data_IF_468173017467
#
_entry.id   IF_468173017467
#
_cell.length_a   1.000
_cell.length_b   1.000
_cell.length_c   1.000
_cell.angle_alpha   90.00
_cell.angle_beta   90.00
_cell.angle_gamma   90.00
#
_symmetry.space_group_name_H-M   'P 1'
#
loop_
_entity.id
_entity.type
_entity.pdbx_description
1 polymer ?
#
# COMPACT_ATOMS: atom_id res chain seq x y z
N UNK A 1 14.70 -13.03 4.51
CA UNK A 1 15.68 -13.55 4.75
C UNK A 1 16.73 -12.27 3.86
N UNK A 2 16.85 -11.88 2.67
CA UNK A 2 17.57 -10.82 2.19
C UNK A 2 17.66 -9.57 2.57
N UNK A 3 16.28 -8.74 3.28
CA UNK A 3 16.26 -7.58 3.85
C UNK A 3 16.78 -8.17 4.88
N UNK A 4 16.60 -9.13 5.69
CA UNK A 4 17.81 -9.01 7.32
C UNK A 4 19.26 -8.69 7.18
N UNK A 5 20.06 -9.68 5.93
CA UNK A 5 20.87 -9.67 5.41
C UNK A 5 21.37 -8.29 4.77
N UNK A 6 20.85 -7.44 4.80
CA UNK A 6 20.95 -6.24 4.00
C UNK A 6 20.97 -5.08 5.15
N UNK A 7 21.80 -3.85 5.39
CA UNK A 7 21.59 -2.94 6.23
C UNK A 7 20.35 -1.86 6.17
N UNK A 8 19.29 -2.60 5.51
CA UNK A 8 17.71 -2.14 5.09
C UNK A 8 17.08 -2.22 6.43
N UNK A 9 16.58 -1.02 6.85
CA UNK A 9 15.93 -0.34 8.08
C UNK A 9 14.30 -0.45 7.35
N UNK A 10 13.97 -0.17 6.28
CA UNK A 10 12.49 -0.36 5.80
C UNK A 10 12.38 -1.06 4.67
N UNK A 11 11.60 -2.40 4.82
CA UNK A 11 11.19 -3.22 3.78
C UNK A 11 9.89 -1.95 3.32
N UNK A 12 9.69 -2.18 2.16
CA UNK A 12 8.52 -1.61 1.53
C UNK A 12 8.02 -3.13 0.64
N UNK A 13 6.63 -3.29 0.48
CA UNK A 13 5.67 -4.40 0.00
C UNK A 13 4.83 -3.57 -1.00
N UNK A 14 4.49 -4.17 -2.07
CA UNK A 14 3.32 -3.88 -2.95
C UNK A 14 2.04 -3.86 -2.69
N UNK A 15 0.84 -3.30 -3.27
CA UNK A 15 -0.71 -3.20 -2.65
C UNK A 15 -0.90 -5.14 -2.95
N UNK A 16 -1.59 -5.04 -1.74
CA UNK A 16 -2.26 -6.58 -1.72
C UNK A 16 -1.09 -8.12 -1.46
N UNK A 17 -0.14 -7.57 -1.00
CA UNK A 17 1.25 -8.57 -1.27
C UNK A 17 1.30 -9.64 -0.56
N UNK A 18 0.20 -9.40 0.63
CA UNK A 18 0.09 -10.53 1.17
C UNK A 18 -0.58 -11.99 1.15
N UNK A 19 -2.25 -11.09 0.00
CA UNK A 19 -2.94 -12.43 -0.77
C UNK A 19 -2.83 -12.47 -1.99
N UNK A 20 -1.94 -11.36 -2.61
CA UNK A 20 -1.84 -11.18 -4.74
C UNK A 20 -2.85 -10.29 -4.21
N UNK A 21 -2.44 -9.76 -6.49
CA UNK A 21 -3.48 -8.86 -6.66
C UNK A 21 -3.72 -9.23 -8.25
N UNK A 22 -5.15 -9.72 -8.28
CA UNK A 22 -6.40 -9.32 -7.55
C UNK A 22 -6.90 -10.57 -6.89
N UNK A 23 -7.61 -10.28 -5.61
CA UNK A 23 -7.77 -11.23 -4.80
C UNK A 23 -9.19 -12.15 -5.56
N UNK A 24 -9.99 -11.01 -6.05
CA UNK A 24 -11.13 -11.11 -6.15
C UNK A 24 -12.28 -11.67 -4.91
N UNK A 25 -13.16 -12.77 -5.43
CA UNK A 25 -13.86 -13.58 -4.87
C UNK A 25 -13.76 -14.17 -3.66
N UNK A 26 -11.98 -14.55 -3.17
CA UNK A 26 -11.41 -14.64 -1.88
C UNK A 26 -11.67 -14.30 -0.91
N UNK A 27 -11.75 -12.61 -1.53
CA UNK A 27 -12.33 -11.60 -0.40
C UNK A 27 -13.40 -11.62 0.27
N UNK A 28 -14.48 -12.42 -0.07
CA UNK A 28 -15.76 -13.22 0.51
C UNK A 28 -15.80 -13.56 1.13
N UNK A 29 -14.67 -14.86 1.44
CA UNK A 29 -14.26 -15.91 2.23
C UNK A 29 -13.77 -15.08 3.39
N UNK A 30 -14.38 -15.45 4.82
CA UNK A 30 -14.11 -14.87 5.81
C UNK A 30 -12.96 -15.61 6.50
N UNK A 31 -12.81 -16.45 6.26
CA UNK A 31 -11.17 -17.54 7.17
C UNK A 31 -10.06 -16.98 5.88
N UNK A 32 -10.36 -16.69 4.54
CA UNK A 32 -9.03 -16.00 3.81
C UNK A 32 -8.57 -15.25 4.58
N UNK A 33 -9.37 -13.77 4.90
CA UNK A 33 -9.17 -12.98 5.56
C UNK A 33 -8.58 -13.04 6.90
N UNK A 34 -9.34 -13.91 7.32
CA UNK A 34 -8.58 -14.34 8.93
C UNK A 34 -7.02 -14.64 8.75
N UNK A 35 -6.78 -15.30 8.05
CA UNK A 35 -5.30 -15.99 7.92
C UNK A 35 -4.34 -14.95 6.87
N UNK A 36 -5.07 -14.13 6.56
CA UNK A 36 -4.04 -12.40 5.90
C UNK A 36 -3.82 -11.82 7.49
N UNK A 37 -4.63 -11.48 7.87
CA UNK A 37 -4.34 -11.00 9.35
C UNK A 37 -3.48 -11.59 10.11
N UNK A 38 -3.56 -13.08 10.02
CA UNK A 38 -2.59 -13.92 11.07
C UNK A 38 -0.84 -13.40 10.18
N UNK A 39 -1.53 -13.87 8.79
CA UNK A 39 0.03 -13.50 8.45
C UNK A 39 0.63 -12.43 8.61
N UNK A 40 0.26 -11.70 8.89
CA UNK A 40 0.61 -10.26 9.16
C UNK A 40 1.12 -10.12 10.64
N UNK A 41 0.51 -10.75 11.21
CA UNK A 41 1.18 -10.67 12.48
C UNK A 41 2.16 -11.48 12.77
N UNK A 42 2.29 -12.91 12.27
CA UNK A 42 3.40 -13.60 12.23
C UNK A 42 4.42 -12.42 11.90
N UNK A 43 4.56 -12.14 10.75
CA UNK A 43 5.65 -11.24 10.17
C UNK A 43 5.73 -10.45 11.32
N UNK A 44 5.42 -9.59 11.42
CA UNK A 44 6.04 -8.53 12.95
C UNK A 44 6.22 -9.08 13.98
N UNK A 45 5.92 -10.32 13.95
CA UNK A 45 6.44 -11.15 15.32
C UNK A 45 7.58 -11.66 15.00
N UNK A 46 8.08 -11.94 13.99
CA UNK A 46 9.06 -12.63 13.26
C UNK A 46 10.43 -11.86 12.79
N UNK A 47 9.66 -10.64 12.72
CA UNK A 47 10.85 -9.62 12.54
C UNK A 47 10.88 -8.34 13.07
N UNK A 48 11.28 -8.07 14.03
CA UNK A 48 10.51 -7.02 15.16
C UNK A 48 11.67 -5.68 15.09
N UNK A 49 12.62 -6.55 14.39
CA UNK A 49 13.48 -5.28 14.07
C UNK A 49 14.01 -4.39 13.02
N UNK A 50 12.85 -4.90 12.21
CA UNK A 50 12.60 -4.29 10.78
C UNK A 50 11.59 -3.52 10.60
N UNK A 51 11.36 -2.30 10.10
CA UNK A 51 9.71 -1.76 9.71
C UNK A 51 9.44 -2.16 8.63
N UNK A 52 8.40 -2.78 8.56
CA UNK A 52 7.78 -3.34 7.34
C UNK A 52 6.54 -2.35 6.67
N UNK A 53 6.29 -2.50 5.85
CA UNK A 53 5.31 -1.44 4.85
C UNK A 53 4.82 -2.32 4.06
N UNK A 54 3.42 -2.91 4.55
CA UNK A 54 2.85 -3.99 3.46
C UNK A 54 1.88 -4.08 3.32
N UNK A 55 0.99 -4.14 2.08
CA UNK A 55 -0.06 -4.32 1.61
C UNK A 55 -1.00 -5.35 1.54
N UNK A 56 -2.34 -5.05 2.57
CA UNK A 56 -3.12 -6.96 3.14
C UNK A 56 -4.68 -5.96 3.10
N UNK A 57 -5.17 -7.11 2.53
CA UNK A 57 -7.00 -6.78 2.66
C UNK A 57 -6.96 -7.13 4.13
N UNK A 58 -7.89 -6.12 4.60
CA UNK A 58 -8.07 -5.59 6.23
C UNK A 58 -10.15 -5.68 6.35
N UNK A 59 -10.35 -6.09 7.49
CA UNK A 59 -11.61 -6.09 7.77
C UNK A 59 -11.72 -5.38 8.92
N UNK A 60 -12.83 -4.25 9.27
CA UNK A 60 -12.44 -3.58 10.42
C UNK A 60 -14.24 -3.05 10.39
N UNK A 61 -14.86 -3.20 11.45
CA UNK A 61 -15.97 -3.03 12.09
C UNK A 61 -17.04 -3.50 10.68
N UNK A 62 -16.91 -4.46 10.35
CA UNK A 62 -17.19 -5.68 9.62
C UNK A 62 -17.39 -4.76 8.32
N UNK A 63 -16.48 -3.93 7.41
CA UNK A 63 -16.10 -3.19 6.31
C UNK A 63 -15.09 -4.07 6.07
N UNK A 64 -14.64 -4.30 5.05
CA UNK A 64 -13.50 -4.33 4.26
C UNK A 64 -12.50 -3.52 3.30
N UNK A 65 -11.25 -3.29 3.37
CA UNK A 65 -10.39 -2.60 3.05
C UNK A 65 -9.00 -2.95 2.44
N UNK A 66 -9.15 -2.09 1.32
CA UNK A 66 -7.54 -2.35 0.52
C UNK A 66 -6.60 -1.63 2.10
N UNK A 67 -5.61 -2.32 2.42
CA UNK A 67 -5.15 -1.65 3.35
C UNK A 67 -3.29 -1.49 3.01
N UNK A 68 -2.42 -0.97 3.74
CA UNK A 68 -1.21 -1.34 3.94
C UNK A 68 -0.87 -0.48 5.56
N UNK A 69 -0.27 -1.77 6.32
CA UNK A 69 0.10 -1.40 7.03
C UNK A 69 1.37 -1.24 7.67
N UNK A 70 1.93 -0.99 8.58
CA UNK A 70 3.43 -0.70 9.18
C UNK A 70 3.60 -1.05 10.09
N UNK A 71 4.47 -2.41 10.06
CA UNK A 71 4.88 -3.65 11.39
C UNK A 71 6.43 -2.80 12.11
N UNK A 72 5.88 -2.95 12.97
CA UNK A 72 7.93 -2.60 13.89
C UNK A 72 7.28 -3.33 15.27
N UNK A 73 8.65 -3.49 15.57
CA UNK A 73 8.66 -3.93 17.43
C UNK A 73 7.12 -4.99 17.50
N UNK A 74 7.20 -6.06 16.77
CA UNK A 74 6.25 -7.11 16.89
C UNK A 74 4.73 -7.24 16.72
N UNK A 75 4.42 -6.22 16.20
CA UNK A 75 3.13 -5.40 16.23
C UNK A 75 2.77 -4.66 14.99
N UNK A 76 1.66 -4.37 14.50
CA UNK A 76 0.97 -3.34 13.89
C UNK A 76 0.98 -2.28 14.18
N UNK A 77 2.02 -1.09 13.69
CA UNK A 77 1.81 -0.03 14.69
C UNK A 77 0.78 1.50 14.07
N UNK A 78 0.59 1.31 12.69
CA UNK A 78 -0.35 2.27 12.02
C UNK A 78 -0.47 1.34 10.59
N UNK A 79 -2.26 1.55 10.77
CA UNK A 79 -2.65 1.32 9.21
C UNK A 79 -3.45 2.15 8.45
N UNK A 80 -3.18 2.33 7.06
CA UNK A 80 -3.77 3.23 6.15
C UNK A 80 -5.01 2.62 4.97
N UNK A 81 -5.78 2.78 5.01
CA UNK A 81 -7.09 2.10 4.19
C UNK A 81 -7.05 3.40 2.84
N UNK A 82 -6.98 2.44 1.68
CA UNK A 82 -6.86 3.05 0.47
C UNK A 82 -8.22 3.97 0.47
N UNK A 83 -7.87 4.93 -0.14
CA UNK A 83 -9.50 6.54 -0.36
C UNK A 83 -9.68 6.20 -1.56
N UNK A 84 -8.99 6.08 -2.82
CA UNK A 84 -9.40 5.97 -4.25
C UNK A 84 -9.71 4.68 -4.51
N UNK A 85 -10.88 4.19 -4.52
CA UNK A 85 -11.26 3.21 -5.05
C UNK A 85 -11.34 2.66 -6.84
N UNK A 86 -10.52 2.17 -7.32
CA UNK A 86 -10.82 1.89 -9.11
C UNK A 86 -11.55 1.18 -9.47
N UNK A 87 -12.61 1.46 -10.77
CA UNK A 87 -14.17 0.57 -10.91
C UNK A 87 -14.30 1.00 -12.20
N UNK A 88 -12.58 0.70 -13.25
CA UNK A 88 -12.93 0.55 -14.24
C UNK A 88 -12.10 -0.73 -15.29
N UNK A 89 -11.84 -0.48 -16.32
CA UNK A 89 -10.95 -1.29 -16.67
C UNK A 89 -10.84 -2.90 -16.12
N UNK A 90 -10.06 -3.39 -15.47
CA UNK A 90 -9.71 -4.72 -15.29
C UNK A 90 -10.06 -4.43 -13.59
N UNK A 91 -9.87 -3.24 -13.36
CA UNK A 91 -10.78 -3.10 -11.73
C UNK A 91 -12.21 -3.21 -11.45
N UNK A 92 -12.27 -4.17 -10.39
CA UNK A 92 -13.56 -4.01 -9.83
C UNK A 92 -13.44 -4.26 -8.05
N UNK A 93 -12.12 -2.54 -7.51
CA UNK A 93 -12.19 -2.38 -6.25
C UNK A 93 -13.68 -1.91 -5.50
N UNK A 94 -14.32 -1.31 -5.97
CA UNK A 94 -15.36 -0.57 -4.91
C UNK A 94 -16.49 -2.27 -5.38
N UNK A 95 -16.18 -3.10 -5.46
CA UNK A 95 -17.54 -4.48 -5.10
C UNK A 95 -17.04 -5.07 -4.13
N UNK A 96 -15.55 -5.00 -3.95
CA UNK A 96 -15.51 -5.72 -2.05
C UNK A 96 -14.83 -4.92 -1.34
N UNK A 97 -14.60 -3.84 -1.67
CA UNK A 97 -13.66 -2.72 -0.47
C UNK A 97 -14.29 -1.38 -0.34
N UNK A 98 -14.20 -1.00 0.92
CA UNK A 98 -14.69 0.41 1.59
C UNK A 98 -13.43 1.32 1.51
N UNK A 99 -13.84 2.62 1.17
CA UNK A 99 -13.21 3.71 0.70
C UNK A 99 -12.53 3.93 2.33
N UNK A 100 -11.47 4.16 2.45
CA UNK A 100 -10.42 4.94 3.29
C UNK A 100 -11.20 6.71 3.80
N UNK A 101 -10.76 7.23 4.66
CA UNK A 101 -10.82 8.40 5.26
C UNK A 101 -9.55 9.33 5.54
N UNK A 102 -8.84 9.01 5.62
CA UNK A 102 -7.64 9.44 6.94
C UNK A 102 -6.14 9.50 6.22
N UNK A 103 -5.24 10.21 5.95
CA UNK A 103 -4.05 9.89 5.77
C UNK A 103 -3.28 9.38 6.78
N UNK A 104 -2.38 8.66 6.27
CA UNK A 104 -1.24 8.45 7.08
C UNK A 104 0.16 8.89 7.02
N UNK A 105 0.55 9.54 8.28
CA UNK A 105 1.80 9.62 8.42
C UNK A 105 2.51 8.92 9.63
N UNK A 106 3.95 8.88 9.01
CA UNK A 106 4.93 8.04 10.03
C UNK A 106 6.27 8.79 10.48
N UNK A 107 7.01 8.63 11.45
CA UNK A 107 8.32 9.29 11.42
C UNK A 107 9.46 7.65 11.70
N UNK A 108 10.20 7.90 10.74
CA UNK A 108 11.58 7.11 11.22
C UNK A 108 12.70 7.95 10.64
N UNK A 109 13.90 7.92 11.95
CA UNK A 109 15.09 8.68 12.16
C UNK A 109 14.86 9.95 12.02
N UNK A 110 13.94 11.00 12.54
CA UNK A 110 13.58 12.32 11.75
C UNK A 110 13.17 12.83 10.60
N UNK A 111 12.73 11.74 10.34
CA UNK A 111 11.98 11.62 8.33
C UNK A 111 10.59 11.52 8.31
N UNK A 112 9.97 12.56 7.86
CA UNK A 112 8.58 12.10 7.89
C UNK A 112 7.80 11.11 6.41
N UNK A 113 7.20 10.51 6.80
CA UNK A 113 6.92 9.76 5.86
C UNK A 113 4.96 9.38 5.71
N UNK A 114 4.88 10.03 4.02
CA UNK A 114 3.08 10.05 3.80
C UNK A 114 3.37 7.99 2.90
N UNK A 115 2.19 8.08 3.53
CA UNK A 115 1.66 6.69 2.36
C UNK A 115 0.35 6.87 1.75
N UNK A 116 0.66 6.57 0.69
CA UNK A 116 -0.73 5.93 -0.31
C UNK A 116 -0.80 4.65 -1.06
N UNK A 117 -1.49 4.42 -1.74
CA UNK A 117 -2.00 3.16 -2.07
C UNK A 117 -2.42 3.40 -3.67
N UNK A 118 -1.86 3.12 -4.70
CA UNK A 118 -2.02 3.24 -6.02
C UNK A 118 -2.79 4.50 -6.42
N UNK A 119 -4.01 4.04 -7.01
CA UNK A 119 -4.89 5.05 -7.25
C UNK A 119 -4.91 6.64 -6.61
N UNK A 120 -4.73 6.36 -4.99
CA UNK A 120 -4.48 7.80 -4.38
C UNK A 120 -3.72 8.90 -4.80
N UNK A 121 -2.77 8.06 -5.95
CA UNK A 121 -1.58 9.14 -6.34
C UNK A 121 -2.24 9.40 -7.84
N UNK A 122 -2.97 9.04 -8.16
CA UNK A 122 -3.22 9.18 -9.76
C UNK A 122 -4.46 10.51 -9.82
N UNK A 123 -5.33 10.26 -8.78
CA UNK A 123 -6.67 11.65 -9.14
C UNK A 123 -5.80 12.12 -7.72
N UNK A 124 -6.78 13.82 -8.27
CA UNK A 124 -6.96 14.85 -6.93
C UNK A 124 -7.80 14.26 -5.50
N UNK A 125 -6.84 14.34 -4.73
CA UNK A 125 -7.25 14.02 -3.68
C UNK A 125 -6.51 13.73 -2.37
N UNK A 126 -6.16 12.54 -1.98
CA UNK A 126 -4.93 11.50 -1.15
C UNK A 126 -3.86 12.12 -0.76
N UNK A 127 -3.06 12.08 -2.24
CA UNK A 127 -2.06 13.06 -2.30
C UNK A 127 -2.18 14.41 -1.94
N UNK A 128 -2.75 15.15 -2.54
CA UNK A 128 -2.67 16.91 -1.66
C UNK A 128 -3.41 16.84 -0.47
N UNK A 129 -3.75 15.93 -0.03
CA UNK A 129 -4.23 16.09 1.42
C UNK A 129 -3.15 15.52 2.90
N UNK A 130 -2.05 14.59 1.89
CA UNK A 130 -1.05 14.64 3.25
C UNK A 130 -0.37 16.03 3.54
N UNK A 131 -0.39 16.33 4.71
CA UNK A 131 0.87 17.06 5.32
C UNK A 131 1.85 17.28 4.81
N UNK A 132 2.84 17.82 5.42
CA UNK A 132 4.03 18.34 4.32
C UNK A 132 5.04 17.52 5.21
N UNK A 133 5.90 16.59 4.49
CA UNK A 133 6.61 14.88 4.69
C UNK A 133 7.67 15.04 4.19
N UNK A 134 8.87 14.43 4.27
CA UNK A 134 10.02 14.67 3.68
C UNK A 134 9.93 13.51 1.96
N UNK A 135 9.34 12.55 2.69
CA UNK A 135 8.89 11.49 1.54
C UNK A 135 7.64 10.77 1.82
N UNK A 136 7.06 10.34 0.48
CA UNK A 136 6.04 9.86 0.32
C UNK A 136 5.79 8.36 -0.37
N UNK A 137 5.48 7.52 -0.08
CA UNK A 137 5.74 6.07 -0.56
C UNK A 137 4.22 5.63 -0.96
N UNK A 138 4.42 5.15 -2.06
CA UNK A 138 3.16 4.56 -2.79
C UNK A 138 3.18 3.29 -3.30
N UNK A 139 2.82 2.37 -3.08
CA UNK A 139 2.44 1.25 -3.07
C UNK A 139 1.59 0.59 -3.78
N UNK A 140 1.69 -0.16 -4.78
CA UNK A 140 0.57 -0.54 -6.29
C UNK A 140 0.98 -1.74 -6.98
N UNK A 141 -0.32 -2.22 -7.55
CA UNK A 141 -0.06 -3.73 -8.10
C UNK A 141 -0.77 -2.77 -9.51
N UNK A 142 -0.59 -2.20 -10.08
CA UNK A 142 -0.85 -1.37 -11.43
C UNK A 142 -0.21 -2.75 -12.58
N UNK A 143 -1.63 -3.04 -13.53
CA UNK A 143 -1.10 -3.40 -14.76
C UNK A 143 -0.01 -3.35 -15.19
N UNK A 144 0.91 -4.21 -16.25
CA UNK A 144 1.99 -3.39 -17.00
C UNK A 144 1.34 -3.14 -18.53
N UNK A 145 1.56 -2.10 -19.35
CA UNK A 145 1.24 -1.49 -20.17
C UNK A 145 2.15 -0.99 -21.13
N UNK A 146 2.14 -0.81 -22.62
CA UNK A 146 3.39 -0.42 -23.16
C UNK A 146 2.96 0.76 -22.92
N UNK A 147 4.57 2.01 -22.89
CA UNK A 147 4.44 3.45 -22.76
C UNK A 147 3.40 4.00 -21.56
N UNK A 148 3.19 2.60 -20.63
CA UNK A 148 2.36 3.31 -19.00
C UNK A 148 3.60 4.21 -18.24
N UNK A 149 4.99 4.05 -18.39
CA UNK A 149 5.84 4.71 -17.61
C UNK A 149 5.53 6.22 -17.79
N UNK A 150 5.68 6.90 -18.69
CA UNK A 150 5.65 7.67 -19.35
C UNK A 150 4.31 8.77 -18.94
N UNK A 151 3.06 7.89 -18.70
CA UNK A 151 2.28 8.54 -18.75
C UNK A 151 2.31 8.70 -17.09
N UNK A 152 2.38 7.42 -16.61
CA UNK A 152 2.80 7.65 -14.80
C UNK A 152 4.01 8.49 -14.43
N UNK A 153 5.06 8.71 -14.90
CA UNK A 153 5.84 10.23 -14.88
C UNK A 153 5.00 11.03 -15.10
N UNK A 154 4.42 11.56 -15.92
CA UNK A 154 3.52 12.82 -16.15
C UNK A 154 2.41 13.00 -15.05
N UNK A 155 1.61 11.87 -14.39
CA UNK A 155 0.51 12.08 -13.75
C UNK A 155 1.52 12.37 -12.46
N UNK A 156 2.20 11.83 -12.04
CA UNK A 156 2.92 11.70 -10.52
C UNK A 156 3.55 13.45 -10.48
N UNK A 157 4.31 13.40 -11.29
CA UNK A 157 4.48 15.08 -11.77
C UNK A 157 4.04 16.07 -11.27
N UNK A 158 2.81 16.05 -11.72
CA UNK A 158 1.61 16.83 -11.60
C UNK A 158 0.93 16.92 -10.03
N UNK A 159 1.32 15.81 -9.25
CA UNK A 159 1.15 15.72 -7.53
C UNK A 159 2.04 16.22 -6.58
N UNK A 160 3.66 15.75 -7.02
CA UNK A 160 4.36 15.54 -6.46
C UNK A 160 5.35 16.60 -6.22
N UNK A 161 5.71 17.26 -7.08
CA UNK A 161 6.62 18.80 -7.65
C UNK A 161 6.22 19.89 -5.90
N UNK A 162 4.59 19.64 -6.19
CA UNK A 162 4.09 21.32 -5.60
C UNK A 162 4.53 21.12 -3.74
N UNK A 163 5.30 20.00 -3.44
CA UNK A 163 5.37 19.50 -2.29
C UNK A 163 7.13 19.63 -1.54
N UNK A 164 7.68 19.48 -2.42
CA UNK A 164 9.16 19.00 -2.47
C UNK A 164 9.19 18.39 -1.51
N UNK A 165 8.45 16.75 -1.57
CA UNK A 165 8.91 15.46 -1.40
C UNK A 165 9.59 14.78 -1.92
N UNK A 166 10.49 13.60 -1.52
CA UNK A 166 11.11 12.36 -2.70
C UNK A 166 9.78 11.17 -2.97
N UNK A 167 8.90 10.66 -3.91
CA UNK A 167 8.56 9.74 -3.82
C UNK A 167 9.11 8.79 -4.05
N UNK A 168 8.82 7.40 -3.39
CA UNK A 168 9.09 5.60 -3.31
C UNK A 168 8.14 5.54 -3.67
N UNK A 169 8.04 5.03 -5.47
CA UNK A 169 6.74 4.42 -5.72
C UNK A 169 7.13 2.87 -6.08
N UNK A 170 6.80 1.99 -5.42
CA UNK A 170 6.70 0.52 -5.95
C UNK A 170 5.58 -0.25 -6.53
N UNK A 171 6.12 -0.83 -7.56
CA UNK A 171 4.86 -1.67 -8.10
C UNK A 171 5.41 -3.11 -8.09
N UNK A 172 4.16 -3.56 -8.10
CA UNK A 172 4.25 -5.34 -8.63
C UNK A 172 5.23 -5.16 -9.62
N UNK A 173 5.92 -6.69 -9.48
CA UNK A 173 6.75 -7.04 -10.68
C UNK A 173 6.31 -8.98 -10.76
N UNK A 174 5.32 -9.38 -11.53
CA UNK A 174 5.20 -10.61 -11.84
C UNK A 174 3.89 -10.47 -12.98
N UNK A 175 3.86 -11.79 -13.59
CA UNK A 175 2.51 -12.25 -14.20
C UNK A 175 1.62 -12.77 -13.42
N UNK A 176 0.48 -12.54 -13.56
CA UNK A 176 -0.91 -13.15 -12.88
C UNK A 176 -1.65 -13.97 -14.05
N UNK A 177 -1.81 -15.17 -13.67
CA UNK A 177 -2.53 -15.53 -14.77
C UNK A 177 -4.12 -15.41 -14.57
N UNK A 178 -4.81 -15.59 -15.40
CA UNK A 178 -6.38 -15.32 -15.03
C UNK A 178 -7.07 -16.92 -15.20
#
# INVERSE_FOLDING_TARGET
KIAQGSDAEILITPELSICGYPPEDLLLNKDFIDECDNSLLRIAQKFPKLKIIIGHPRRHKGLLFNSASILYKGKIEKTYDKQILPNYGVFDEKRYFQAGNKSLIFTHKNKKFGLLICEDIWVQGPAEKLPKVDYIICINASPYEVNKNEVRIKEIKKRVPLRKSTLIYLNIVGGQDD
#
